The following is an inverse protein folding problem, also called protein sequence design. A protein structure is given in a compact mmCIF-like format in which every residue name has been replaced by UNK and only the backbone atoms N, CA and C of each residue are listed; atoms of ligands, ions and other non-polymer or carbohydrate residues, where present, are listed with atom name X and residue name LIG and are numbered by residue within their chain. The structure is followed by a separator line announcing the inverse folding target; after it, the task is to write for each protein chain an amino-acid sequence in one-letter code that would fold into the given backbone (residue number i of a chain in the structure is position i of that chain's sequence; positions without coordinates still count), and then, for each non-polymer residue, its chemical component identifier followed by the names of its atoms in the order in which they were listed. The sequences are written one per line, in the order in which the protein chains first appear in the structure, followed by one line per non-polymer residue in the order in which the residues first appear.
data_IF_439545339971
#
_entry.id   IF_439545339971
#
_cell.length_a   1.000
_cell.length_b   1.000
_cell.length_c   1.000
_cell.angle_alpha   90.00
_cell.angle_beta   90.00
_cell.angle_gamma   90.00
#
_symmetry.space_group_name_H-M   'P 1'
#
loop_
_entity.id
_entity.type
_entity.pdbx_description
1 polymer ?
#
# COMPACT_ATOMS: atom_id res chain seq x y z
N UNK A 1 15.94 -65.55 -13.45
CA UNK A 1 15.36 -65.33 -12.62
C UNK A 1 16.21 -64.05 -11.89
N UNK A 2 17.14 -64.00 -11.68
CA UNK A 2 18.05 -62.84 -11.08
C UNK A 2 18.46 -61.43 -11.78
N UNK A 3 18.68 -62.03 -12.95
CA UNK A 3 18.80 -61.00 -14.45
C UNK A 3 17.58 -60.12 -14.11
N UNK A 4 16.41 -60.56 -13.69
CA UNK A 4 15.37 -59.28 -14.55
C UNK A 4 15.23 -58.77 -12.94
N UNK A 5 15.42 -59.09 -11.80
CA UNK A 5 15.40 -58.61 -10.61
C UNK A 5 15.79 -57.54 -10.42
N UNK A 6 18.07 -57.59 -10.84
CA UNK A 6 18.83 -56.29 -11.03
C UNK A 6 18.40 -55.21 -11.96
N UNK A 7 17.79 -55.69 -12.90
CA UNK A 7 17.56 -54.81 -14.45
C UNK A 7 15.66 -53.91 -13.80
N UNK A 8 15.40 -54.69 -12.79
CA UNK A 8 13.98 -53.88 -12.25
C UNK A 8 14.62 -52.69 -11.35
N UNK A 9 15.29 -53.18 -10.43
CA UNK A 9 15.92 -52.28 -9.35
C UNK A 9 16.75 -50.99 -10.08
N UNK A 10 17.55 -51.20 -11.14
CA UNK A 10 18.34 -50.09 -11.82
C UNK A 10 17.07 -48.93 -12.25
N UNK A 11 16.47 -49.73 -12.84
CA UNK A 11 15.13 -48.69 -13.71
C UNK A 11 14.29 -48.54 -12.30
N UNK A 12 13.99 -48.50 -11.32
CA UNK A 12 13.83 -48.06 -9.94
C UNK A 12 14.38 -46.94 -9.60
N UNK A 13 15.44 -47.02 -9.52
CA UNK A 13 16.77 -46.44 -8.73
C UNK A 13 16.95 -44.98 -9.54
N UNK A 14 16.93 -45.37 -10.92
CA UNK A 14 17.10 -44.40 -12.16
C UNK A 14 15.13 -42.96 -12.28
N UNK A 15 14.31 -44.15 -12.20
CA UNK A 15 13.34 -43.39 -11.48
C UNK A 15 13.05 -42.37 -10.46
N UNK A 16 13.46 -42.77 -9.23
CA UNK A 16 13.53 -42.32 -8.08
C UNK A 16 14.72 -40.99 -8.58
N UNK A 17 15.57 -41.48 -8.96
CA UNK A 17 16.59 -40.16 -8.91
C UNK A 17 15.98 -39.07 -9.85
N UNK A 18 15.55 -39.52 -11.24
CA UNK A 18 14.67 -38.13 -11.92
C UNK A 18 13.69 -37.53 -10.82
N UNK A 19 13.04 -38.54 -10.42
CA UNK A 19 11.74 -38.07 -9.98
C UNK A 19 12.74 -36.96 -8.94
N UNK A 20 13.84 -36.84 -7.93
CA UNK A 20 14.29 -36.56 -6.88
C UNK A 20 14.68 -35.29 -7.42
N UNK A 21 15.65 -35.15 -9.29
CA UNK A 21 16.32 -34.07 -9.64
C UNK A 21 14.97 -33.31 -9.83
N UNK A 22 13.80 -33.67 -10.95
CA UNK A 22 12.62 -32.68 -11.51
C UNK A 22 12.03 -31.97 -9.80
N UNK A 23 11.60 -32.76 -8.68
CA UNK A 23 11.43 -31.94 -7.82
C UNK A 23 12.47 -30.92 -7.18
N UNK A 24 13.93 -31.34 -7.22
CA UNK A 24 14.72 -30.45 -6.50
C UNK A 24 15.05 -28.66 -8.09
N UNK A 25 14.92 -29.19 -8.88
CA UNK A 25 14.67 -28.36 -10.09
C UNK A 25 13.48 -27.46 -10.10
N UNK A 26 12.08 -27.54 -9.73
CA UNK A 26 10.84 -26.92 -9.31
C UNK A 26 11.38 -26.35 -8.15
N UNK A 27 11.91 -26.68 -6.96
CA UNK A 27 12.07 -26.12 -5.92
C UNK A 27 13.21 -24.93 -6.07
N UNK A 28 14.30 -25.06 -7.17
CA UNK A 28 14.81 -24.28 -7.36
C UNK A 28 14.42 -23.03 -8.07
N UNK A 29 13.32 -23.32 -9.13
CA UNK A 29 13.26 -22.57 -9.81
C UNK A 29 12.38 -21.59 -9.19
N UNK A 30 11.52 -22.18 -7.84
CA UNK A 30 10.13 -21.54 -7.28
C UNK A 30 10.80 -20.26 -6.16
N UNK A 31 11.98 -20.77 -5.58
CA UNK A 31 12.91 -19.46 -4.79
C UNK A 31 13.85 -18.66 -5.85
N UNK A 32 14.19 -18.98 -7.07
CA UNK A 32 14.45 -17.39 -8.14
C UNK A 32 13.23 -16.84 -8.70
N UNK A 33 12.19 -17.44 -8.52
CA UNK A 33 11.49 -16.61 -8.83
C UNK A 33 10.61 -15.70 -6.98
N UNK A 34 10.68 -16.07 -6.54
CA UNK A 34 10.14 -15.57 -5.21
C UNK A 34 11.27 -14.11 -4.80
N UNK A 35 12.72 -14.60 -5.14
CA UNK A 35 13.98 -13.67 -5.05
C UNK A 35 13.84 -12.93 -5.82
N UNK A 36 13.73 -12.83 -7.22
CA UNK A 36 13.13 -11.78 -8.24
C UNK A 36 11.86 -10.94 -8.07
N UNK A 37 10.89 -11.26 -7.21
CA UNK A 37 9.81 -10.57 -7.12
C UNK A 37 10.42 -9.92 -5.97
N UNK A 38 10.80 -10.27 -4.64
CA UNK A 38 11.49 -10.04 -3.39
C UNK A 38 12.06 -8.46 -4.35
N UNK A 39 12.78 -8.57 -5.50
CA UNK A 39 13.67 -8.07 -5.47
C UNK A 39 13.20 -6.68 -6.54
N UNK A 40 12.34 -6.68 -7.31
CA UNK A 40 11.36 -6.06 -8.09
C UNK A 40 10.68 -4.91 -6.58
N UNK A 41 9.89 -6.22 -5.42
CA UNK A 41 9.00 -5.31 -4.77
C UNK A 41 10.02 -4.14 -3.59
N UNK A 42 11.46 -4.61 -4.06
CA UNK A 42 12.53 -3.67 -2.63
C UNK A 42 12.64 -2.60 -3.39
N UNK A 43 12.92 -2.64 -4.74
CA UNK A 43 13.37 -1.15 -5.80
C UNK A 43 12.04 -0.67 -6.01
N UNK A 44 11.07 -1.13 -6.41
CA UNK A 44 10.00 -0.36 -6.41
C UNK A 44 9.63 0.78 -4.58
N UNK A 45 9.79 -0.14 -4.02
CA UNK A 45 9.84 0.54 -2.59
C UNK A 45 10.59 1.42 -2.12
N UNK A 46 11.64 1.30 -2.80
CA UNK A 46 13.11 2.21 -2.28
C UNK A 46 12.80 3.33 -3.21
N UNK A 47 12.45 3.11 -4.23
CA UNK A 47 12.34 4.36 -5.30
C UNK A 47 10.98 5.24 -4.88
N UNK A 48 10.14 4.36 -4.52
CA UNK A 48 8.73 5.10 -3.93
C UNK A 48 9.48 6.19 -2.32
N UNK A 49 9.97 5.36 -1.62
CA UNK A 49 10.47 5.64 -0.56
C UNK A 49 11.33 7.15 -0.80
N UNK A 50 12.44 6.81 -1.72
CA UNK A 50 12.90 8.10 -2.33
C UNK A 50 11.93 9.28 -3.13
N UNK A 51 11.22 8.53 -3.55
CA UNK A 51 9.96 10.00 -4.43
C UNK A 51 9.24 10.45 -3.79
N UNK A 52 8.76 10.01 -1.94
CA UNK A 52 8.07 10.42 -1.25
C UNK A 52 8.63 11.35 -0.12
N UNK A 53 9.93 11.38 0.14
CA UNK A 53 11.04 12.37 0.60
C UNK A 53 11.14 10.86 2.07
N UNK A 54 11.61 9.56 1.81
CA UNK A 54 11.49 9.06 3.30
C UNK A 54 10.30 8.44 3.78
N UNK A 55 10.56 7.27 4.38
CA UNK A 55 9.54 6.60 5.26
C UNK A 55 9.54 7.53 6.76
N UNK A 56 8.89 8.25 6.65
CA UNK A 56 9.09 8.91 8.22
C UNK A 56 7.45 8.65 8.96
N UNK A 57 7.20 9.30 10.53
CA UNK A 57 5.83 9.01 10.76
C UNK A 57 4.72 9.54 9.96
N UNK A 58 5.11 10.93 9.58
CA UNK A 58 4.05 12.00 9.05
C UNK A 58 3.54 10.70 7.72
N UNK A 59 4.56 9.87 6.91
CA UNK A 59 4.13 9.62 5.89
C UNK A 59 3.29 7.85 6.02
N UNK A 60 3.92 7.55 6.89
CA UNK A 60 2.91 6.13 7.41
C UNK A 60 1.45 6.26 8.09
N UNK A 61 1.58 7.97 9.13
CA UNK A 61 0.50 8.22 9.47
C UNK A 61 -0.65 8.33 8.03
N UNK A 62 0.00 9.14 6.83
CA UNK A 62 -1.09 9.21 5.84
C UNK A 62 -1.45 7.89 4.77
N UNK A 63 -0.65 6.94 4.92
CA UNK A 63 -0.75 5.73 5.02
C UNK A 63 -1.87 5.28 5.26
N UNK A 64 -1.74 4.96 6.67
CA UNK A 64 -2.79 4.26 7.50
C UNK A 64 -4.21 5.36 7.62
N UNK A 65 -4.33 6.19 7.36
CA UNK A 65 -5.19 6.57 7.19
C UNK A 65 -5.84 6.82 5.34
N UNK A 66 -4.96 6.93 4.95
CA UNK A 66 -5.92 6.58 3.31
C UNK A 66 -6.22 5.29 3.19
N UNK A 67 -5.73 4.31 4.04
CA UNK A 67 -5.91 2.51 4.09
C UNK A 67 -7.27 2.78 4.36
N UNK A 68 -7.72 3.04 5.58
CA UNK A 68 -8.61 2.95 6.76
C UNK A 68 -9.92 3.48 5.87
N UNK A 69 -9.90 4.77 5.81
CA UNK A 69 -10.69 5.23 4.56
C UNK A 69 -11.23 4.25 3.49
N UNK A 70 -10.46 4.23 2.29
CA UNK A 70 -10.52 3.47 1.53
C UNK A 70 -11.28 2.30 2.37
N UNK A 71 -11.19 1.43 3.23
CA UNK A 71 -11.76 0.76 3.32
C UNK A 71 -12.84 1.02 4.04
N UNK A 72 -13.07 1.78 5.28
CA UNK A 72 -14.84 2.24 5.56
C UNK A 72 -15.24 2.52 4.36
N UNK A 73 -15.38 3.39 3.48
CA UNK A 73 -15.84 3.63 2.13
C UNK A 73 -16.12 2.54 1.60
N UNK A 74 -15.39 1.41 1.23
CA UNK A 74 -15.98 0.23 0.45
C UNK A 74 -17.06 -0.47 1.11
N UNK A 75 -16.63 -0.46 2.57
CA UNK A 75 -17.37 -1.11 3.21
C UNK A 75 -19.04 -0.15 3.36
N UNK A 76 -19.03 1.06 3.47
CA UNK A 76 -20.58 1.84 3.00
C UNK A 76 -21.18 1.55 1.93
N UNK A 77 -20.45 1.26 0.84
CA UNK A 77 -20.56 0.94 -0.28
C UNK A 77 -21.79 -0.44 -0.38
N UNK A 78 -20.61 -1.54 0.23
CA UNK A 78 -21.54 -2.44 0.35
C UNK A 78 -22.62 -2.28 1.06
N UNK A 79 -22.92 -1.59 2.14
CA UNK A 79 -23.97 -1.64 3.17
C UNK A 79 -24.95 -0.72 2.29
N UNK A 80 -24.71 -0.11 1.72
CA UNK A 80 -25.97 0.97 0.66
C UNK A 80 -25.98 0.23 -0.82
N UNK A 81 -25.55 -1.39 -0.89
CA UNK A 81 -25.95 -2.02 -2.03
C UNK A 81 -25.67 -1.47 -3.46
N UNK A 82 -24.02 0.25 -3.29
CA UNK A 82 -23.89 0.44 -4.28
C UNK A 82 -22.37 0.46 -4.51
N UNK A 83 -21.67 -1.44 -4.22
CA UNK A 83 -20.64 -1.41 -4.84
C UNK A 83 -20.50 -1.71 -5.88
N UNK A 84 -19.40 -1.12 -7.02
CA UNK A 84 -19.15 -1.60 -8.21
C UNK A 84 -17.87 -1.39 -8.37
N UNK A 85 -17.40 -2.02 -9.61
CA UNK A 85 -15.22 -1.63 -9.84
C UNK A 85 -15.45 -0.32 -9.90
N UNK A 86 -16.39 0.16 -10.87
CA UNK A 86 -16.39 1.82 -11.17
C UNK A 86 -16.22 2.40 -9.82
N UNK A 87 -17.01 2.84 -8.94
CA UNK A 87 -16.76 3.41 -7.60
C UNK A 87 -15.06 2.86 -6.70
N UNK A 88 -14.98 1.46 -6.43
CA UNK A 88 -13.41 1.19 -6.04
C UNK A 88 -12.58 1.95 -6.68
N UNK A 89 -12.55 1.53 -8.09
CA UNK A 89 -11.37 2.03 -9.10
C UNK A 89 -11.24 3.58 -8.84
N UNK A 90 -12.68 4.24 -8.50
CA UNK A 90 -12.10 5.91 -9.00
C UNK A 90 -11.58 6.11 -7.56
N UNK A 91 -11.65 5.34 -6.28
CA UNK A 91 -11.21 5.66 -5.17
C UNK A 91 -9.82 5.07 -4.98
N UNK A 92 -9.39 3.98 -5.45
CA UNK A 92 -7.89 3.79 -5.68
C UNK A 92 -7.17 5.16 -6.48
N UNK A 93 -7.92 5.63 -7.82
CA UNK A 93 -7.16 6.69 -8.35
C UNK A 93 -6.79 7.90 -7.53
N UNK A 94 -8.14 8.13 -6.48
CA UNK A 94 -7.88 9.36 -5.69
C UNK A 94 -6.79 9.18 -5.05
N UNK A 95 -6.43 8.20 -4.35
CA UNK A 95 -5.45 7.81 -3.09
C UNK A 95 -3.66 7.56 -4.06
N UNK A 96 -4.48 7.10 -5.20
CA UNK A 96 -2.84 7.33 -5.81
C UNK A 96 -2.45 8.98 -6.52
N UNK A 97 -3.50 9.58 -6.46
CA UNK A 97 -2.81 11.47 -6.96
C UNK A 97 -2.74 12.23 -5.55
N UNK A 98 -3.46 11.70 -3.95
CA UNK A 98 -2.46 12.06 -2.75
C UNK A 98 -1.28 11.47 -2.90
N UNK A 99 -0.92 10.34 -2.96
CA UNK A 99 1.09 10.31 -3.43
C UNK A 99 1.46 10.77 -4.11
N UNK A 100 1.12 11.01 -5.45
CA UNK A 100 1.88 11.81 -6.03
C UNK A 100 2.19 12.98 -5.78
N UNK A 101 0.87 13.70 -5.60
CA UNK A 101 1.16 15.20 -4.57
C UNK A 101 1.83 15.52 -3.46
N UNK A 102 1.87 14.49 -2.65
CA UNK A 102 3.18 14.11 -1.91
C UNK A 102 4.47 14.39 -2.21
N UNK A 103 4.79 13.39 -3.27
CA UNK A 103 5.96 13.37 -4.42
C UNK A 103 6.77 14.81 -5.15
N UNK A 104 5.77 15.42 -5.54
CA UNK A 104 5.90 16.58 -6.26
C UNK A 104 5.99 17.79 -5.26
N UNK A 105 5.11 17.64 -4.20
CA UNK A 105 5.94 18.88 -2.94
C UNK A 105 7.28 18.45 -2.59
N UNK A 106 7.60 17.12 -2.14
CA UNK A 106 8.83 16.67 -2.33
C UNK A 106 10.13 17.20 -2.88
N UNK A 107 9.49 17.49 -4.76
CA UNK A 107 10.53 17.66 -4.96
C UNK A 107 10.74 18.73 -5.21
N UNK A 108 9.61 19.71 -5.06
CA UNK A 108 9.72 21.22 -4.87
C UNK A 108 10.45 21.61 -4.01
N UNK A 109 10.89 20.83 -2.76
CA UNK A 109 11.14 20.86 -1.44
C UNK A 109 12.46 21.41 -1.72
N UNK A 110 12.86 19.95 -2.22
CA UNK A 110 14.18 19.94 -2.32
C UNK A 110 15.06 20.71 -3.74
N UNK A 111 13.87 20.86 -4.89
CA UNK A 111 15.06 21.21 -5.95
C UNK A 111 14.76 22.88 -6.24
N UNK A 112 13.31 23.27 -5.48
CA UNK A 112 13.01 24.49 -5.90
C UNK A 112 13.86 25.83 -4.76
N UNK A 113 13.15 25.08 -3.59
CA UNK A 113 12.76 25.91 -2.22
C UNK A 113 14.22 25.44 -1.05
N UNK A 114 14.90 24.29 -1.57
CA UNK A 114 16.54 23.92 -1.12
C UNK A 114 16.67 23.72 0.23
N UNK A 115 15.31 23.55 1.12
CA UNK A 115 15.85 23.86 2.86
C UNK A 115 14.53 23.40 3.55
N UNK A 116 14.62 21.97 3.90
CA UNK A 116 13.42 21.74 4.47
C UNK A 116 12.55 20.56 4.25
N UNK A 117 11.10 20.34 4.73
CA UNK A 117 10.20 19.68 3.87
C UNK A 117 8.76 20.47 4.03
N UNK A 118 8.84 21.23 4.04
CA UNK A 118 7.37 22.34 3.88
C UNK A 118 6.42 21.72 3.46
N UNK A 119 6.55 22.23 2.34
CA UNK A 119 5.68 21.93 1.30
C UNK A 119 4.76 19.93 1.47
N UNK A 120 5.82 19.18 1.37
CA UNK A 120 5.58 18.04 1.91
C UNK A 120 5.27 17.53 3.07
N UNK A 121 5.56 18.46 4.35
CA UNK A 121 4.69 17.93 5.23
C UNK A 121 3.23 19.30 5.45
N UNK A 122 3.01 20.05 4.90
CA UNK A 122 1.70 20.86 4.48
C UNK A 122 0.80 19.34 3.62
N UNK A 123 1.24 19.81 2.23
CA UNK A 123 0.05 18.44 1.83
C UNK A 123 -0.29 17.28 2.89
N UNK A 124 1.14 16.30 3.68
CA UNK A 124 0.98 15.29 4.17
C UNK A 124 -0.16 15.50 5.54
N UNK A 125 -0.21 16.60 6.34
CA UNK A 125 -1.24 17.24 7.02
C UNK A 125 -2.93 17.79 6.73
N UNK A 126 -2.70 18.29 5.45
CA UNK A 126 -3.87 18.46 4.52
C UNK A 126 -4.76 17.11 4.35
N UNK A 127 -3.96 16.06 3.78
CA UNK A 127 -4.59 15.00 3.53
C UNK A 127 -4.87 14.02 4.82
N UNK A 128 -4.04 14.24 5.70
CA UNK A 128 -4.66 13.18 6.80
C UNK A 128 -5.65 13.83 7.50
N UNK A 129 -5.95 14.77 7.15
CA UNK A 129 -6.91 15.87 8.07
C UNK A 129 -7.91 15.53 7.35
N UNK A 130 -8.11 15.26 6.20
CA UNK A 130 -9.12 15.09 4.66
C UNK A 130 -9.55 13.43 4.90
N UNK A 131 -8.43 12.89 4.94
CA UNK A 131 -9.15 11.03 4.71
C UNK A 131 -9.56 11.28 6.25
N UNK A 132 -8.94 11.63 7.47
CA UNK A 132 -9.53 11.53 8.85
C UNK A 132 -11.11 12.13 8.70
N UNK A 133 -11.09 13.05 8.52
CA UNK A 133 -12.88 13.76 8.52
C UNK A 133 -13.61 12.70 7.28
N UNK A 134 -13.16 11.96 6.19
CA UNK A 134 -14.05 11.21 5.60
C UNK A 134 -13.97 9.85 6.60
N UNK A 135 -12.72 9.32 6.88
CA UNK A 135 -13.09 7.92 7.80
C UNK A 135 -14.26 8.38 8.33
N UNK A 136 -14.17 9.15 9.77
CA UNK A 136 -15.59 9.88 10.60
C UNK A 136 -16.59 9.41 10.13
N UNK A 137 -16.89 10.22 8.89
CA UNK A 137 -17.69 10.48 8.03
C UNK A 137 -18.82 8.97 7.47
N UNK A 138 -17.27 8.22 6.98
CA UNK A 138 -17.76 6.59 7.23
C UNK A 138 -18.33 5.65 7.92
N UNK A 139 -17.62 6.09 9.42
CA UNK A 139 -17.45 5.38 10.53
C UNK A 139 -19.01 5.52 10.99
N UNK A 140 -19.60 6.90 11.18
CA UNK A 140 -20.56 7.61 11.22
C UNK A 140 -21.91 6.78 10.82
N UNK A 141 -21.75 6.66 9.42
CA UNK A 141 -22.85 6.14 8.33
C UNK A 141 -23.32 4.40 8.62
N UNK A 142 -21.94 3.64 8.87
CA UNK A 142 -21.90 2.57 9.72
C UNK A 142 -22.53 2.80 11.07
N UNK A 143 -23.02 3.51 11.44
CA UNK A 143 -23.57 3.45 12.86
C UNK A 143 -22.65 3.24 13.73
N UNK A 144 -21.23 3.63 13.99
CA UNK A 144 -20.09 3.54 15.21
C UNK A 144 -20.62 5.35 15.41
N UNK A 145 -20.55 5.02 17.14
CA UNK A 145 -20.62 6.33 17.76
C UNK A 145 -19.37 7.07 17.99
N UNK A 146 -19.28 8.22 17.21
CA UNK A 146 -17.57 9.14 16.99
C UNK A 146 -18.20 10.08 18.11
N UNK A 147 -16.70 9.89 19.31
CA UNK A 147 -16.18 10.80 20.12
C UNK A 147 -16.62 12.37 19.61
N UNK A 148 -17.09 13.58 20.09
CA UNK A 148 -17.17 14.80 19.91
C UNK A 148 -15.62 15.50 19.76
N UNK A 149 -14.98 14.97 20.81
CA UNK A 149 -13.44 15.66 20.50
C UNK A 149 -12.70 14.75 19.11
N UNK A 150 -12.66 13.57 18.66
CA UNK A 150 -12.17 13.41 17.88
C UNK A 150 -12.77 14.12 16.47
N UNK A 151 -13.55 14.69 16.48
CA UNK A 151 -14.78 15.12 15.36
C UNK A 151 -13.88 16.47 15.63
N UNK A 152 -13.66 16.98 16.55
CA UNK A 152 -13.05 18.82 16.52
C UNK A 152 -11.95 19.04 16.08
N UNK A 153 -11.10 17.72 16.78
CA UNK A 153 -9.56 17.82 16.42
C UNK A 153 -9.25 17.93 14.58
N UNK A 154 -10.08 16.84 14.36
CA UNK A 154 -9.63 16.50 12.81
C UNK A 154 -10.40 17.57 11.97
N UNK A 155 -11.40 18.61 12.64
CA UNK A 155 -11.90 19.77 11.75
C UNK A 155 -11.03 20.52 11.90
N UNK A 156 -10.19 20.94 13.26
CA UNK A 156 -9.14 22.07 13.35
C UNK A 156 -8.27 21.82 12.53
N UNK A 157 -8.02 20.47 11.98
CA UNK A 157 -6.63 20.11 11.20
C UNK A 157 -7.24 20.51 9.99
N UNK A 158 -8.50 20.36 9.76
CA UNK A 158 -8.53 20.67 8.03
C UNK A 158 -8.73 22.25 8.08
N UNK A 159 -9.45 23.28 9.02
CA UNK A 159 -9.54 24.89 8.73
C UNK A 159 -7.88 25.03 9.15
N UNK A 160 -7.10 25.10 9.49
CA UNK A 160 -5.67 25.40 9.27
C UNK A 160 -5.16 24.55 8.22
N UNK A 161 -5.27 23.75 7.83
CA UNK A 161 -4.63 23.51 6.15
C UNK A 161 -5.05 24.56 5.40
N UNK A 162 -6.11 25.08 5.56
CA UNK A 162 -7.10 25.54 4.39
C UNK A 162 -6.61 26.95 4.53
N UNK A 163 -6.63 27.92 5.91
CA UNK A 163 -6.24 29.09 6.48
C UNK A 163 -4.45 29.50 5.89
N UNK A 164 -3.89 28.24 5.39
CA UNK A 164 -2.22 28.24 5.26
C UNK A 164 -2.09 28.13 3.88
N UNK A 165 -3.12 27.80 2.70
CA UNK A 165 -3.28 28.37 1.62
C UNK A 165 -3.61 29.45 0.82
N UNK A 166 -4.10 30.24 1.68
CA UNK A 166 -5.16 31.44 1.23
C UNK A 166 -3.85 33.04 1.66
N UNK A 167 -3.02 32.35 2.07
CA UNK A 167 -1.71 32.94 2.54
C UNK A 167 -0.46 33.19 1.73
#
# INVERSE_FOLDING_TARGET
MEKNILIDQRLLNMAVAFFILKIKKEEFNMKEFWNTIQLIFTGIGGWLGYFLGGWDGLLYALVAFVVVDYVTGVMCAINDKMLSSAVGFKGICRKVLIFMLVGIAQILDVNVIGTGSVLRTAVIFFYISNEGVSFLENATHLGLPVPEKIKDVLQQLHERSEETEEK
#
